data_IF_660181779122
#
_entry.id   IF_660181779122
#
_cell.length_a   1.000
_cell.length_b   1.000
_cell.length_c   1.000
_cell.angle_alpha   90.00
_cell.angle_beta   90.00
_cell.angle_gamma   90.00
#
_symmetry.space_group_name_H-M   'P 1'
#
loop_
_entity.id
_entity.type
_entity.pdbx_description
1 polymer ?
#
# COMPACT_ATOMS: atom_id res chain seq x y z
N UNK A 1 -18.32 19.74 1.89
CA UNK A 1 -16.81 20.21 2.36
C UNK A 1 -16.15 19.13 1.47
N UNK A 2 -15.48 18.95 0.49
CA UNK A 2 -14.41 18.06 -0.46
C UNK A 2 -13.33 17.90 0.52
N UNK A 3 -13.48 16.30 0.97
CA UNK A 3 -11.88 16.09 1.90
C UNK A 3 -11.27 15.82 0.62
N UNK A 4 -10.05 16.64 0.64
CA UNK A 4 -8.85 16.70 -0.36
C UNK A 4 -8.12 15.28 0.19
N UNK A 5 -8.56 14.18 -0.97
CA UNK A 5 -7.29 13.31 -0.40
C UNK A 5 -6.29 13.66 -0.67
N UNK A 6 -5.23 13.39 0.13
CA UNK A 6 -3.56 13.30 0.86
C UNK A 6 -2.49 12.60 -0.36
N UNK A 7 -1.59 12.72 -0.40
CA UNK A 7 -0.60 11.59 -1.33
C UNK A 7 -0.29 10.49 -0.74
N UNK A 8 -0.27 10.57 0.52
CA UNK A 8 -0.53 8.99 1.14
C UNK A 8 -1.56 8.20 0.80
N UNK A 9 -2.80 8.70 1.03
CA UNK A 9 -3.58 8.21 1.10
C UNK A 9 -4.21 7.40 -0.26
N UNK A 10 -4.03 8.51 -1.49
CA UNK A 10 -3.77 8.12 -2.67
C UNK A 10 -2.60 6.63 -3.14
N UNK A 11 -1.45 6.81 -2.53
CA UNK A 11 -1.12 5.61 -2.88
C UNK A 11 -1.69 4.43 -2.24
N UNK A 12 -2.38 4.47 -1.17
CA UNK A 12 -2.78 3.17 -0.50
C UNK A 12 -4.00 2.83 -1.20
N UNK A 13 -5.20 3.29 -1.60
CA UNK A 13 -5.92 3.45 -2.44
C UNK A 13 -5.77 2.92 -4.11
N UNK A 14 -4.44 3.32 -4.00
CA UNK A 14 -3.82 2.90 -5.60
C UNK A 14 -3.42 1.11 -5.05
N UNK A 15 -2.54 1.07 -4.40
CA UNK A 15 -2.43 -0.52 -3.42
C UNK A 15 -3.28 -0.84 -3.53
N UNK A 16 -4.22 -0.74 -2.85
CA UNK A 16 -5.64 -1.49 -2.63
C UNK A 16 -6.19 -2.07 -4.29
N UNK A 17 -6.25 -0.74 -4.75
CA UNK A 17 -6.67 -1.26 -6.18
C UNK A 17 -6.31 -2.43 -6.62
N UNK A 18 -4.52 -2.38 -6.61
CA UNK A 18 -3.71 -3.54 -7.38
C UNK A 18 -4.17 -4.74 -6.79
N UNK A 19 -4.68 -4.76 -5.67
CA UNK A 19 -4.77 -5.97 -4.36
C UNK A 19 -6.07 -7.01 -5.36
N UNK A 20 -6.63 -5.94 -5.66
CA UNK A 20 -8.16 -6.60 -6.55
C UNK A 20 -8.27 -7.10 -7.39
N UNK A 21 -6.80 -7.01 -8.69
CA UNK A 21 -7.11 -7.63 -9.31
C UNK A 21 -5.40 -8.41 -9.63
N UNK A 22 -5.22 -9.66 -9.95
CA UNK A 22 -4.13 -10.58 -9.98
C UNK A 22 -4.49 -12.16 -10.33
N UNK A 23 -3.27 -12.72 -10.80
CA UNK A 23 -3.56 -14.20 -11.00
C UNK A 23 -4.74 -15.33 -10.16
N UNK A 24 -4.39 -14.70 -8.98
CA UNK A 24 -5.15 -15.85 -7.67
C UNK A 24 -6.47 -15.56 -8.22
N UNK A 25 -7.62 -14.70 -8.68
CA UNK A 25 -8.75 -14.48 -9.54
C UNK A 25 -8.70 -15.78 -10.71
N UNK A 26 -8.06 -16.54 -11.18
CA UNK A 26 -8.07 -17.68 -11.67
C UNK A 26 -8.72 -19.02 -11.13
N UNK A 27 -8.33 -18.98 -9.92
CA UNK A 27 -9.06 -20.15 -9.01
C UNK A 27 -10.39 -19.34 -7.79
N UNK A 28 -10.40 -18.02 -7.86
CA UNK A 28 -11.44 -17.89 -7.12
C UNK A 28 -12.94 -18.11 -7.54
N UNK A 29 -13.74 -17.38 -6.86
CA UNK A 29 -15.22 -18.18 -6.84
C UNK A 29 -15.57 -16.77 -7.76
N UNK A 30 -17.18 -17.29 -8.32
CA UNK A 30 -17.71 -16.53 -9.34
C UNK A 30 -17.85 -14.89 -8.39
N UNK A 31 -18.61 -14.54 -6.91
CA UNK A 31 -18.51 -13.77 -6.22
C UNK A 31 -17.42 -13.19 -6.05
N UNK A 32 -16.21 -13.44 -5.65
CA UNK A 32 -15.35 -12.76 -5.21
C UNK A 32 -14.49 -12.30 -6.57
N UNK A 33 -14.46 -12.95 -7.79
CA UNK A 33 -14.44 -12.28 -9.20
C UNK A 33 -15.25 -11.31 -9.41
N UNK A 34 -16.44 -11.03 -9.28
CA UNK A 34 -17.30 -10.12 -9.31
C UNK A 34 -17.13 -8.79 -8.62
N UNK A 35 -17.00 -9.11 -7.31
CA UNK A 35 -17.01 -7.97 -6.63
C UNK A 35 -15.16 -7.33 -6.88
N UNK A 36 -14.24 -7.99 -6.55
CA UNK A 36 -13.17 -7.59 -6.72
C UNK A 36 -12.85 -7.24 -8.38
N UNK A 37 -13.35 -7.43 -9.34
CA UNK A 37 -13.38 -7.15 -10.72
C UNK A 37 -14.02 -5.81 -11.05
N UNK A 38 -15.64 -6.15 -10.91
CA UNK A 38 -16.53 -5.53 -11.72
C UNK A 38 -16.63 -4.47 -11.19
N UNK A 39 -16.76 -4.69 -9.35
CA UNK A 39 -16.84 -3.44 -8.34
C UNK A 39 -16.06 -3.22 -8.31
N UNK A 40 -15.04 -3.13 -7.57
CA UNK A 40 -13.82 -2.79 -6.67
C UNK A 40 -12.57 -2.01 -7.80
N UNK A 41 -12.47 -3.25 -8.07
CA UNK A 41 -11.35 -2.89 -9.53
C UNK A 41 -11.88 -1.60 -10.61
N UNK A 42 -12.94 -2.01 -11.08
CA UNK A 42 -13.64 -1.09 -11.88
C UNK A 42 -13.61 0.34 -11.72
N UNK A 43 -13.65 0.60 -10.24
CA UNK A 43 -14.28 2.24 -9.76
C UNK A 43 -12.58 2.03 -9.56
N UNK A 44 -11.87 1.59 -9.03
CA UNK A 44 -10.19 1.69 -8.63
C UNK A 44 -9.25 2.14 -9.91
N UNK A 45 -9.43 1.68 -10.89
CA UNK A 45 -9.09 1.45 -12.67
C UNK A 45 -9.33 2.81 -13.54
N UNK A 46 -10.70 3.06 -13.18
CA UNK A 46 -11.30 4.72 -13.50
C UNK A 46 -10.54 5.89 -12.73
N UNK A 47 -10.07 5.50 -11.41
CA UNK A 47 -10.26 6.44 -10.58
C UNK A 47 -8.44 6.54 -10.06
N UNK A 48 -7.90 5.47 -9.46
CA UNK A 48 -6.42 5.54 -9.25
C UNK A 48 -5.50 4.92 -9.87
N UNK A 49 -5.98 4.10 -10.88
CA UNK A 49 -5.09 4.22 -12.10
C UNK A 49 -5.18 5.46 -13.21
N UNK A 50 -5.88 6.17 -12.98
CA UNK A 50 -5.70 7.54 -14.11
C UNK A 50 -4.51 7.85 -14.10
N UNK A 51 -3.84 8.58 -15.33
CA UNK A 51 -3.40 9.12 -15.35
C UNK A 51 -2.72 10.33 -14.56
N UNK A 52 -3.53 11.38 -13.99
CA UNK A 52 -3.68 12.62 -13.22
C UNK A 52 -3.27 11.91 -11.49
N UNK A 53 -3.62 10.69 -11.37
CA UNK A 53 -2.95 10.06 -10.41
C UNK A 53 -1.74 9.58 -10.36
N UNK A 54 -1.01 8.44 -11.18
CA UNK A 54 -0.16 8.42 -11.21
C UNK A 54 0.91 9.38 -11.37
N UNK A 55 0.34 10.42 -12.05
CA UNK A 55 1.50 11.65 -12.26
C UNK A 55 1.99 12.41 -11.07
N UNK A 56 0.82 12.17 -9.93
CA UNK A 56 1.32 12.98 -8.95
C UNK A 56 2.00 11.75 -7.87
N UNK A 57 2.08 10.50 -7.81
CA UNK A 57 2.48 9.62 -7.61
C UNK A 57 4.34 9.60 -7.39
N UNK A 58 4.15 9.80 -9.10
CA UNK A 58 5.44 9.77 -9.70
C UNK A 58 6.41 11.00 -9.15
N UNK A 59 5.56 12.23 -9.52
CA UNK A 59 6.47 13.08 -9.07
C UNK A 59 6.55 13.19 -7.69
N UNK A 60 5.94 12.81 -6.82
CA UNK A 60 6.28 12.66 -4.97
C UNK A 60 7.20 11.29 -5.11
N UNK A 61 7.60 10.69 -5.72
CA UNK A 61 8.81 9.90 -5.98
C UNK A 61 8.15 8.46 -5.41
N UNK A 62 6.62 8.36 -5.28
CA UNK A 62 5.90 6.91 -4.57
C UNK A 62 6.53 5.99 -5.82
N UNK A 63 5.97 6.24 -6.94
CA UNK A 63 6.24 5.33 -8.42
C UNK A 63 7.50 6.00 -9.25
N UNK A 64 7.95 4.85 -9.83
CA UNK A 64 9.01 5.42 -10.78
C UNK A 64 8.58 5.14 -11.81
N UNK A 65 8.82 5.64 -12.81
CA UNK A 65 8.28 5.45 -14.19
C UNK A 65 8.49 4.13 -15.32
N UNK A 66 8.66 3.14 -14.70
CA UNK A 66 8.83 1.50 -15.00
C UNK A 66 7.07 1.21 -14.32
N UNK A 67 6.94 1.54 -13.05
CA UNK A 67 5.73 1.41 -12.54
C UNK A 67 4.36 2.43 -12.99
N UNK A 68 5.04 3.43 -13.31
CA UNK A 68 3.65 4.78 -14.22
C UNK A 68 3.40 3.37 -15.27
N UNK A 69 4.14 3.37 -16.26
CA UNK A 69 3.73 2.84 -17.33
C UNK A 69 3.59 1.92 -17.45
N UNK A 70 4.06 0.59 -16.52
CA UNK A 70 2.85 -0.43 -16.34
C UNK A 70 1.20 -0.30 -15.94
N UNK A 71 1.75 0.80 -15.30
CA UNK A 71 0.14 1.25 -14.37
C UNK A 71 -0.64 1.64 -15.61
N UNK A 72 -0.60 2.34 -16.66
CA UNK A 72 -1.06 2.64 -17.66
C UNK A 72 -1.37 2.09 -18.69
N UNK A 73 -0.52 0.87 -18.65
CA UNK A 73 -0.48 -0.22 -19.54
C UNK A 73 -1.79 -1.02 -18.88
N UNK A 74 -1.63 -1.25 -17.78
CA UNK A 74 -3.23 -1.86 -17.21
C UNK A 74 -4.49 -1.54 -17.44
N UNK A 75 -4.44 -0.21 -16.80
CA UNK A 75 -5.72 0.45 -17.14
C UNK A 75 -6.59 0.57 -18.46
N UNK A 76 -5.22 0.74 -19.58
CA UNK A 76 -5.92 0.96 -20.77
C UNK A 76 -6.38 -0.30 -21.41
N UNK A 77 -5.29 -1.42 -20.61
CA UNK A 77 -5.91 -3.17 -21.52
C UNK A 77 -7.38 -2.90 -21.03
N UNK A 78 -7.66 -2.78 -19.37
CA UNK A 78 -8.42 -3.03 -18.80
C UNK A 78 -10.08 -2.15 -19.52
N UNK A 79 -9.61 -1.10 -19.62
CA UNK A 79 -10.89 -0.15 -19.96
C UNK A 79 -11.31 -0.44 -21.57
N UNK A 80 -9.98 -1.51 -22.59
CA UNK A 80 -10.57 -1.88 -23.84
C UNK A 80 -11.41 -3.11 -23.56
N UNK A 81 -11.34 -4.07 -22.50
CA UNK A 81 -12.04 -4.79 -22.08
C UNK A 81 -13.52 -4.58 -22.00
N UNK A 82 -13.90 -3.63 -21.26
CA UNK A 82 -14.84 -3.20 -20.54
C UNK A 82 -15.63 -2.37 -21.81
N UNK A 83 -15.40 -2.52 -22.91
CA UNK A 83 -16.06 -1.88 -24.02
C UNK A 83 -15.92 -3.07 -24.82
N UNK A 84 -15.73 -4.42 -24.80
CA UNK A 84 -15.63 -5.53 -25.42
C UNK A 84 -17.12 -6.64 -24.69
N UNK A 85 -17.03 -7.19 -25.42
CA UNK A 85 -18.06 -8.73 -25.46
C UNK A 85 -17.19 -10.19 -24.47
N UNK A 86 -16.15 -9.20 -24.01
CA UNK A 86 -15.70 -10.14 -23.00
C UNK A 86 -15.04 -9.55 -21.15
N UNK A 87 -16.50 -8.73 -21.17
CA UNK A 87 -16.38 -8.29 -19.83
C UNK A 87 -17.48 -9.17 -18.58
N UNK A 88 -16.70 -10.34 -18.78
CA UNK A 88 -17.71 -11.35 -18.13
C UNK A 88 -16.67 -12.61 -16.97
N UNK A 89 -17.52 -12.58 -15.87
CA UNK A 89 -16.51 -13.55 -15.14
C UNK A 89 -15.95 -15.30 -15.76
N UNK A 90 -16.79 -15.76 -16.75
CA UNK A 90 -16.04 -16.96 -17.54
C UNK A 90 -15.32 -16.32 -18.18
N UNK A 91 -14.93 -15.15 -19.30
CA UNK A 91 -13.91 -14.73 -19.30
C UNK A 91 -12.67 -14.52 -18.85
N UNK A 92 -12.95 -13.87 -17.52
CA UNK A 92 -11.55 -13.61 -16.55
C UNK A 92 -11.11 -14.79 -16.19
N UNK A 93 -11.68 -16.06 -16.28
CA UNK A 93 -11.12 -17.31 -16.13
C UNK A 93 -10.17 -18.07 -17.14
N UNK A 94 -10.73 -17.77 -18.30
CA UNK A 94 -10.53 -18.39 -19.97
C UNK A 94 -9.96 -17.72 -20.86
N UNK A 95 -10.22 -16.29 -20.78
CA UNK A 95 -9.30 -15.15 -22.24
C UNK A 95 -7.92 -15.13 -21.03
N UNK A 96 -7.12 -15.23 -22.73
CA UNK A 96 -5.65 -14.69 -22.62
C UNK A 96 -5.56 -13.58 -22.47
N UNK A 97 -6.65 -12.53 -22.97
CA UNK A 97 -6.18 -11.03 -22.45
C UNK A 97 -6.58 -10.61 -21.13
N UNK A 98 -7.55 -11.42 -20.19
CA UNK A 98 -7.21 -11.76 -19.05
C UNK A 98 -6.15 -11.88 -18.20
N UNK A 99 -5.84 -12.97 -18.82
CA UNK A 99 -4.12 -13.79 -18.09
C UNK A 99 -3.39 -12.30 -18.40
N UNK A 100 -3.13 -11.42 -19.39
CA UNK A 100 -2.23 -10.68 -19.19
C UNK A 100 -2.75 -9.98 -18.59
N UNK A 101 -3.67 -9.09 -18.25
CA UNK A 101 -4.23 -7.97 -17.27
C UNK A 101 -3.76 -8.34 -15.56
N UNK A 102 -4.19 -9.61 -15.32
CA UNK A 102 -4.03 -10.28 -14.25
C UNK A 102 -2.64 -10.20 -13.44
N UNK A 103 -1.79 -10.67 -14.78
CA UNK A 103 -0.67 -10.76 -14.70
C UNK A 103 0.92 -9.39 -14.34
N UNK A 104 0.17 -8.38 -15.21
CA UNK A 104 0.57 -7.45 -15.39
C UNK A 104 0.13 -6.52 -13.93
N UNK A 105 -1.05 -6.79 -13.64
CA UNK A 105 -1.26 -6.49 -11.88
C UNK A 105 -0.12 -7.02 -11.15
N UNK A 106 0.13 -8.41 -11.17
CA UNK A 106 0.69 -8.96 -9.89
C UNK A 106 2.53 -8.93 -10.56
N UNK A 107 2.38 -8.56 -11.16
CA UNK A 107 4.31 -7.67 -11.95
C UNK A 107 4.36 -6.30 -11.24
N UNK A 108 3.34 -4.99 -11.18
CA UNK A 108 3.42 -4.21 -10.69
C UNK A 108 3.56 -4.22 -9.36
N UNK A 109 2.65 -4.86 -8.54
CA UNK A 109 2.44 -5.33 -7.21
C UNK A 109 4.10 -5.87 -6.95
N UNK A 110 4.73 -6.55 -7.68
CA UNK A 110 5.95 -7.32 -7.33
C UNK A 110 6.79 -6.03 -7.23
N UNK A 111 6.98 -5.07 -8.47
CA UNK A 111 7.81 -3.39 -8.62
C UNK A 111 7.81 -3.06 -7.23
N UNK A 112 6.24 -2.85 -6.88
CA UNK A 112 6.15 -1.74 -5.70
C UNK A 112 6.65 -2.44 -4.26
N UNK A 113 6.65 -3.94 -4.21
CA UNK A 113 7.46 -4.48 -2.83
C UNK A 113 8.60 -4.27 -2.95
N UNK A 114 9.19 -3.97 -4.59
CA UNK A 114 10.83 -4.21 -4.48
C UNK A 114 11.07 -2.48 -4.69
N UNK A 115 9.88 -1.19 -3.96
CA UNK A 115 10.36 -0.05 -3.93
C UNK A 115 9.83 0.44 -2.38
N UNK A 116 8.75 -0.21 -1.92
CA UNK A 116 8.41 -0.33 -0.45
C UNK A 116 9.64 -0.52 0.55
N UNK A 117 10.80 -1.22 0.29
CA UNK A 117 11.54 -1.45 0.98
C UNK A 117 12.56 0.20 0.77
N UNK A 118 13.16 0.76 0.01
CA UNK A 118 13.05 2.02 -0.35
C UNK A 118 12.99 3.03 0.14
N UNK A 119 11.11 3.09 0.38
CA UNK A 119 10.31 4.21 1.26
C UNK A 119 10.84 4.37 2.60
N UNK A 120 10.65 2.97 3.04
CA UNK A 120 11.12 2.59 4.66
C UNK A 120 12.60 3.22 4.98
N UNK A 121 13.34 3.63 4.06
CA UNK A 121 14.71 3.82 4.25
C UNK A 121 15.00 5.41 3.77
N UNK A 122 14.28 5.83 3.10
CA UNK A 122 14.27 7.38 3.05
C UNK A 122 13.30 8.20 3.59
N UNK A 123 13.94 8.96 5.29
CA UNK A 123 13.23 9.92 5.54
C UNK A 123 14.74 10.63 6.70
N UNK A 124 15.05 11.83 5.93
CA UNK A 124 14.12 13.08 5.25
C UNK A 124 15.80 13.64 4.94
N UNK A 125 16.39 13.45 3.83
CA UNK A 125 17.74 14.44 3.85
C UNK A 125 16.93 15.95 2.85
N UNK A 126 16.09 16.65 4.12
CA UNK A 126 16.40 17.83 3.25
C UNK A 126 17.78 18.75 4.55
N UNK A 127 18.55 18.43 3.57
CA UNK A 127 19.81 19.47 4.12
C UNK A 127 19.92 20.41 3.37
N UNK A 128 19.10 21.85 4.63
CA UNK A 128 19.45 22.78 4.93
C UNK A 128 20.67 23.12 4.69
N UNK A 129 21.40 23.60 3.47
CA UNK A 129 23.03 24.30 4.48
C UNK A 129 22.30 25.69 5.00
N UNK A 130 22.41 25.84 6.66
CA UNK A 130 23.13 27.17 6.82
C UNK A 130 24.34 27.14 6.95
N UNK A 131 24.75 28.67 6.98
CA UNK A 131 26.30 28.34 7.20
C UNK A 131 27.19 29.35 8.38
N UNK A 132 26.39 28.13 9.30
CA UNK A 132 27.30 28.16 10.78
C UNK A 132 27.65 26.48 11.16
N UNK A 133 28.88 25.61 11.29
CA UNK A 133 28.45 24.54 11.59
C UNK A 133 28.62 24.52 13.00
N UNK A 134 27.77 23.51 13.34
CA UNK A 134 27.79 22.73 14.81
C UNK A 134 26.80 21.38 14.32
N UNK A 135 27.55 20.39 14.64
CA UNK A 135 27.15 18.91 14.49
C UNK A 135 26.66 18.09 15.63
N UNK A 136 25.24 18.11 15.88
CA UNK A 136 25.02 17.70 17.38
C UNK A 136 24.17 15.78 16.84
N UNK A 137 24.86 15.31 16.57
CA UNK A 137 24.28 13.68 16.23
C UNK A 137 23.44 13.84 17.25
N UNK A 138 22.17 13.68 17.45
CA UNK A 138 21.35 12.75 18.47
C UNK A 138 21.05 11.78 17.91
N UNK A 139 21.52 10.29 17.93
CA UNK A 139 20.62 8.87 18.01
C UNK A 139 19.42 8.54 19.34
N UNK A 140 18.50 8.41 18.83
CA UNK A 140 17.26 8.02 19.23
C UNK A 140 16.41 6.50 18.59
N UNK A 141 17.21 5.24 18.47
CA UNK A 141 16.47 4.46 18.03
C UNK A 141 16.29 3.48 19.25
N UNK A 142 15.14 3.68 20.34
CA UNK A 142 14.68 2.19 20.69
C UNK A 142 13.05 2.50 21.06
N UNK A 143 12.66 1.69 20.55
CA UNK A 143 10.95 1.10 21.60
C UNK A 143 10.45 1.72 22.55
N UNK A 144 9.50 2.26 22.40
CA UNK A 144 8.78 2.51 24.13
C UNK A 144 7.29 1.89 23.99
N UNK A 145 7.22 0.55 24.22
CA UNK A 145 6.07 0.06 25.12
C UNK A 145 6.57 -0.71 26.28
N UNK A 146 6.83 -0.48 27.22
CA UNK A 146 7.19 -1.12 28.59
C UNK A 146 6.18 -0.37 29.45
N UNK A 147 4.94 -1.28 29.79
CA UNK A 147 4.23 -0.67 30.77
C UNK A 147 5.12 -0.75 32.16
N UNK A 148 5.31 0.01 32.91
CA UNK A 148 5.41 0.70 34.14
C UNK A 148 4.27 0.73 35.24
N UNK A 149 4.26 -0.40 35.94
CA UNK A 149 3.75 0.12 37.53
C UNK A 149 4.46 -0.90 38.60
N UNK A 150 5.01 0.77 39.05
CA UNK A 150 5.91 0.02 39.97
C UNK A 150 4.94 0.26 41.41
N UNK A 151 5.21 -0.62 42.43
CA UNK A 151 5.43 -0.53 43.45
C UNK A 151 6.61 -0.93 44.28
N UNK A 152 7.19 -0.28 44.94
CA UNK A 152 7.75 -0.50 46.39
C UNK A 152 8.70 -1.54 47.03
N UNK A 153 10.02 -1.55 46.85
CA UNK A 153 10.99 -2.20 47.32
C UNK A 153 10.45 -2.19 49.55
N UNK A 154 11.27 -2.84 50.26
CA UNK A 154 11.34 -3.23 51.79
C UNK A 154 10.88 -4.19 52.09
N UNK A 155 12.32 -5.18 52.75
CA UNK A 155 12.17 -5.91 53.92
C UNK A 155 12.49 -5.38 54.96
N UNK A 156 11.55 -5.76 56.23
CA UNK A 156 12.18 -5.52 57.36
C UNK A 156 11.03 -5.64 58.67
N UNK A 157 11.15 -6.54 59.52
CA UNK A 157 10.07 -7.30 60.50
C UNK A 157 9.06 -6.32 60.92
N UNK A 158 7.92 -6.86 61.30
CA UNK A 158 7.25 -6.94 62.40
C UNK A 158 6.30 -8.19 62.68
N UNK A 159 6.23 -9.44 63.11
CA UNK A 159 5.30 -9.49 64.40
C UNK A 159 3.91 -9.89 64.58
N UNK A 160 3.68 -10.77 65.17
CA UNK A 160 2.39 -11.33 65.68
C UNK A 160 1.00 -11.81 64.76
N UNK A 161 0.71 -12.99 65.55
CA UNK A 161 -1.10 -13.52 65.75
C UNK A 161 -1.59 -13.90 64.15
N UNK A 162 -1.69 -15.15 63.96
CA UNK A 162 -2.65 -15.94 63.52
C UNK A 162 -3.10 -16.56 64.71
N UNK A 163 -4.49 -16.21 64.85
CA UNK A 163 -5.18 -16.85 65.88
C UNK A 163 -6.34 -17.50 64.34
N UNK A 164 -6.72 -19.14 65.34
CA UNK A 164 -7.39 -19.81 64.23
C UNK A 164 -7.09 -20.38 63.30
#
# INVERSE_FOLDING_TARGET
>A
MVHKITVSERMDLYIDTLQRCGIYLLSADTITISYSIFEEFDVGATSFLHINNLTVLKDTGLINDLVMNKSIELRNKFMELQGSNKWSVESVKNSSEWLEILELSDEIKKCCKNNLWRITQVQPHTSVTTPCGFLLSLRLASDISVYAAATSRGAGLLLLDYIL
#
